data_IF_750319417908
#
_entry.id   IF_750319417908
#
_cell.length_a   1.000
_cell.length_b   1.000
_cell.length_c   1.000
_cell.angle_alpha   90.00
_cell.angle_beta   90.00
_cell.angle_gamma   90.00
#
_symmetry.space_group_name_H-M   'P 1'
#
loop_
_entity.id
_entity.type
_entity.pdbx_description
1 polymer ?
#
# COMPACT_ATOMS: atom_id res chain seq x y z
N UNK A 1 -56.87 20.12 45.93
CA UNK A 1 -55.93 18.85 46.27
C UNK A 1 -55.32 18.54 44.43
N UNK A 2 -54.12 18.56 44.74
CA UNK A 2 -53.16 17.44 44.71
C UNK A 2 -52.69 17.66 43.60
N UNK A 3 -51.84 18.17 42.88
CA UNK A 3 -50.84 18.00 41.82
C UNK A 3 -49.52 18.97 42.35
N UNK A 4 -48.70 17.57 43.33
CA UNK A 4 -47.38 18.03 44.08
C UNK A 4 -46.64 16.66 44.03
N UNK A 5 -47.21 15.69 43.09
CA UNK A 5 -46.44 14.47 43.03
C UNK A 5 -45.24 13.72 42.08
N UNK A 6 -45.03 14.64 41.16
CA UNK A 6 -44.59 14.42 39.96
C UNK A 6 -43.05 15.10 39.44
N UNK A 7 -42.80 16.13 40.53
CA UNK A 7 -41.42 16.74 40.43
C UNK A 7 -40.44 16.30 40.81
N UNK A 8 -40.52 15.41 41.85
CA UNK A 8 -39.48 15.01 43.21
C UNK A 8 -38.58 13.17 42.29
N UNK A 9 -39.51 12.76 41.63
CA UNK A 9 -39.11 11.51 40.96
C UNK A 9 -37.70 12.18 39.81
N UNK A 10 -38.07 12.51 39.53
CA UNK A 10 -37.43 13.35 38.39
C UNK A 10 -36.30 14.04 38.54
N UNK A 11 -36.35 14.99 39.07
CA UNK A 11 -35.13 15.32 39.93
C UNK A 11 -34.26 14.51 41.07
N UNK A 12 -34.95 13.80 41.88
CA UNK A 12 -34.05 12.72 42.43
C UNK A 12 -33.46 11.36 41.18
N UNK A 13 -33.99 11.56 40.04
CA UNK A 13 -33.06 10.76 39.50
C UNK A 13 -32.52 11.21 38.23
N UNK A 14 -32.53 12.54 38.33
CA UNK A 14 -31.22 13.20 37.73
C UNK A 14 -30.28 13.56 38.47
N UNK A 15 -30.43 13.98 40.13
CA UNK A 15 -29.00 14.37 41.02
C UNK A 15 -28.65 12.46 40.86
N UNK A 16 -29.69 11.41 40.91
CA UNK A 16 -29.02 10.40 41.32
C UNK A 16 -27.86 9.86 40.07
N UNK A 17 -28.48 10.65 38.89
CA UNK A 17 -27.63 9.91 37.74
C UNK A 17 -26.17 10.90 37.29
N UNK A 18 -26.33 12.40 38.04
CA UNK A 18 -24.97 13.24 38.06
C UNK A 18 -23.86 12.65 39.25
N UNK A 19 -24.57 12.05 40.44
CA UNK A 19 -23.73 11.49 41.48
C UNK A 19 -22.88 10.22 40.70
N UNK A 20 -23.96 9.38 40.30
CA UNK A 20 -23.40 8.37 39.38
C UNK A 20 -21.88 8.63 38.44
N UNK A 21 -22.65 9.62 37.54
CA UNK A 21 -21.15 10.19 36.94
C UNK A 21 -20.37 10.76 37.11
N UNK A 22 -20.09 11.82 38.30
CA UNK A 22 -19.40 11.98 38.90
C UNK A 22 -18.09 10.89 39.42
N UNK A 23 -18.98 9.79 39.69
CA UNK A 23 -18.00 8.76 40.84
C UNK A 23 -17.33 7.66 39.59
N UNK A 24 -18.05 7.83 39.06
CA UNK A 24 -17.67 6.57 37.19
C UNK A 24 -16.32 8.04 36.61
N UNK A 25 -16.27 9.36 36.26
CA UNK A 25 -15.27 9.87 35.86
C UNK A 25 -14.16 9.74 37.40
N UNK A 26 -14.08 9.45 38.41
CA UNK A 26 -13.17 9.52 39.38
C UNK A 26 -12.61 8.49 39.09
N UNK A 27 -13.19 6.96 39.42
CA UNK A 27 -13.08 5.89 38.78
C UNK A 27 -12.14 5.21 37.56
N UNK A 28 -12.63 6.12 36.73
CA UNK A 28 -12.15 6.09 35.22
C UNK A 28 -10.60 6.41 35.28
N UNK A 29 -10.58 7.82 35.58
CA UNK A 29 -9.38 8.35 36.18
C UNK A 29 -7.99 7.60 37.13
N UNK A 30 -9.14 6.80 37.90
CA UNK A 30 -7.69 5.84 38.80
C UNK A 30 -7.06 4.78 38.34
N UNK A 31 -8.52 4.52 37.47
CA UNK A 31 -8.55 2.87 36.71
C UNK A 31 -6.62 3.30 35.37
N UNK A 32 -6.53 4.89 35.10
CA UNK A 32 -5.77 5.40 34.43
C UNK A 32 -4.34 5.48 34.82
N UNK A 33 -4.26 4.51 36.08
CA UNK A 33 -2.60 4.87 36.69
C UNK A 33 -1.95 3.32 37.06
N UNK A 34 -2.77 2.34 36.81
CA UNK A 34 -2.56 0.56 36.68
C UNK A 34 -1.64 0.45 35.77
N UNK A 35 -1.26 1.26 34.64
CA UNK A 35 -0.58 0.52 33.64
C UNK A 35 -0.21 -0.90 33.77
N UNK A 36 -1.10 -1.91 33.45
CA UNK A 36 -0.66 -3.22 32.87
C UNK A 36 -1.74 -3.64 31.92
N UNK A 37 -1.25 -2.87 31.14
CA UNK A 37 -1.57 -3.30 29.65
C UNK A 37 -0.73 -5.07 29.43
N UNK A 38 -1.39 -6.11 29.54
CA UNK A 38 -0.95 -6.82 28.92
C UNK A 38 -0.68 -7.48 27.58
N UNK A 39 0.46 -6.88 27.16
CA UNK A 39 1.00 -7.11 25.98
C UNK A 39 0.94 -8.19 25.37
N UNK A 40 -0.69 -8.60 24.72
CA UNK A 40 -0.30 -10.33 23.91
C UNK A 40 1.14 -10.04 22.75
N UNK A 41 1.67 -11.39 23.09
CA UNK A 41 2.48 -11.11 22.18
C UNK A 41 1.80 -11.22 20.80
N UNK A 42 2.62 -10.25 20.36
CA UNK A 42 2.07 -10.09 18.40
C UNK A 42 2.27 -11.42 17.83
N UNK A 43 1.64 -12.15 16.65
CA UNK A 43 2.04 -12.95 16.03
C UNK A 43 3.59 -12.85 15.81
N UNK A 44 4.32 -14.33 16.02
CA UNK A 44 5.74 -14.25 15.73
C UNK A 44 5.42 -14.20 13.95
N UNK A 45 6.22 -13.41 13.47
CA UNK A 45 6.86 -12.82 11.93
C UNK A 45 7.50 -14.11 11.85
N UNK A 46 7.31 -15.02 10.45
CA UNK A 46 8.11 -15.71 10.18
C UNK A 46 9.43 -15.03 10.47
N UNK A 47 10.07 -15.94 11.09
CA UNK A 47 11.72 -15.72 11.43
C UNK A 47 12.16 -15.06 9.30
N UNK A 48 12.88 -14.15 9.23
CA UNK A 48 13.22 -13.38 8.60
C UNK A 48 14.39 -14.33 7.56
N UNK A 49 14.43 -15.00 6.87
CA UNK A 49 15.24 -15.96 5.75
C UNK A 49 16.80 -15.56 6.58
N UNK A 50 18.11 -15.92 6.36
CA UNK A 50 19.13 -15.42 6.68
C UNK A 50 19.37 -14.38 5.08
N UNK A 51 20.37 -13.27 5.59
CA UNK A 51 20.21 -12.63 4.40
C UNK A 51 21.22 -13.56 3.52
N UNK A 52 20.83 -14.11 2.38
CA UNK A 52 21.63 -14.36 1.16
C UNK A 52 22.06 -13.16 0.46
N UNK A 53 22.97 -12.61 0.55
CA UNK A 53 23.16 -11.58 0.02
C UNK A 53 23.19 -11.78 -1.65
N UNK A 54 23.11 -11.03 -2.25
CA UNK A 54 22.60 -11.37 -3.36
C UNK A 54 23.38 -9.95 -4.28
N UNK A 55 24.57 -9.80 -4.61
CA UNK A 55 25.12 -8.88 -4.99
C UNK A 55 24.74 -8.66 -6.21
N UNK A 56 24.01 -9.07 -6.95
CA UNK A 56 22.96 -8.33 -7.99
C UNK A 56 21.73 -7.80 -7.84
N UNK A 57 20.96 -8.18 -6.65
CA UNK A 57 19.90 -7.14 -6.07
C UNK A 57 20.22 -5.65 -5.55
N UNK A 58 21.53 -6.34 -4.88
CA UNK A 58 22.04 -4.72 -4.44
C UNK A 58 22.54 -3.58 -5.06
N UNK A 59 22.99 -4.01 -6.18
CA UNK A 59 22.94 -3.13 -7.69
C UNK A 59 22.01 -2.14 -8.34
N UNK A 60 20.50 -3.28 -8.17
CA UNK A 60 19.48 -3.02 -8.73
C UNK A 60 18.88 -2.33 -7.29
N UNK A 61 19.10 -2.42 -6.48
CA UNK A 61 18.29 -1.32 -5.22
C UNK A 61 19.15 -0.17 -5.33
N UNK A 62 20.65 -0.09 -5.31
CA UNK A 62 21.30 0.96 -5.91
C UNK A 62 20.67 2.14 -6.76
N UNK A 63 20.59 1.48 -8.17
CA UNK A 63 19.76 2.03 -8.92
C UNK A 63 18.42 2.36 -8.57
N UNK A 64 17.40 1.55 -8.10
CA UNK A 64 16.29 2.08 -7.51
C UNK A 64 16.16 3.73 -6.88
N UNK A 65 17.03 3.47 -5.89
CA UNK A 65 17.39 4.93 -4.83
C UNK A 65 18.29 6.06 -5.75
N UNK A 66 18.88 5.62 -6.85
CA UNK A 66 19.17 6.60 -8.04
C UNK A 66 17.74 6.73 -8.75
N UNK A 67 16.83 6.65 -8.93
CA UNK A 67 15.89 6.74 -9.31
C UNK A 67 15.29 5.74 -11.10
N UNK A 68 15.56 5.03 -10.97
CA UNK A 68 15.36 3.71 -12.14
C UNK A 68 14.35 3.26 -11.43
N UNK A 69 13.01 3.74 -12.34
CA UNK A 69 11.98 2.75 -12.43
C UNK A 69 11.78 1.57 -12.56
N UNK A 70 12.27 0.97 -13.39
CA UNK A 70 12.93 -0.36 -14.15
C UNK A 70 13.35 -1.09 -13.05
N UNK A 71 14.56 -0.22 -11.88
CA UNK A 71 14.79 -1.61 -11.28
C UNK A 71 13.87 -1.32 -9.71
N UNK A 72 13.74 -0.22 -9.38
CA UNK A 72 12.56 -0.44 -8.14
C UNK A 72 11.75 -1.73 -8.36
N UNK A 73 11.24 -1.36 -9.44
CA UNK A 73 9.63 -2.78 -10.16
C UNK A 73 10.52 -4.41 -10.24
N UNK A 74 11.50 -3.90 -10.93
CA UNK A 74 12.35 -5.40 -10.83
C UNK A 74 12.76 -6.14 -9.36
N UNK A 75 13.57 -5.43 -8.62
CA UNK A 75 13.77 -5.79 -6.98
C UNK A 75 12.62 -6.15 -6.30
N UNK A 76 11.29 -5.00 -6.58
CA UNK A 76 10.04 -5.66 -5.90
C UNK A 76 9.61 -6.88 -6.52
N UNK A 77 9.24 -6.88 -8.22
CA UNK A 77 9.47 -8.80 -8.78
C UNK A 77 10.26 -9.51 -8.14
N UNK A 78 11.39 -9.25 -7.84
CA UNK A 78 12.03 -10.61 -7.19
C UNK A 78 11.93 -11.03 -5.96
N UNK A 79 11.40 -10.05 -5.37
CA UNK A 79 10.90 -10.33 -3.44
C UNK A 79 9.56 -10.74 -3.61
N UNK A 80 8.86 -10.15 -4.34
CA UNK A 80 7.53 -10.92 -4.99
C UNK A 80 7.49 -12.55 -5.13
N UNK A 81 8.27 -12.78 -6.52
CA UNK A 81 8.03 -14.18 -7.23
C UNK A 81 9.22 -15.17 -6.33
N UNK A 82 10.47 -14.56 -5.84
CA UNK A 82 11.39 -15.03 -5.26
C UNK A 82 12.53 -15.27 -6.48
N UNK A 83 12.25 -14.49 -7.46
CA UNK A 83 13.22 -15.10 -8.53
C UNK A 83 13.21 -14.05 -9.39
N UNK A 84 14.41 -13.50 -10.01
CA UNK A 84 14.76 -12.71 -11.30
C UNK A 84 15.71 -13.28 -12.19
N UNK A 85 15.31 -13.24 -13.29
CA UNK A 85 16.46 -13.60 -14.45
C UNK A 85 16.86 -15.07 -14.10
N UNK A 86 16.51 -15.59 -13.63
CA UNK A 86 16.75 -17.54 -13.44
C UNK A 86 17.29 -17.39 -11.86
N UNK A 87 17.77 -15.94 -11.53
CA UNK A 87 18.26 -15.95 -10.00
C UNK A 87 17.47 -16.12 -8.58
N UNK A 88 17.72 -17.10 -7.73
CA UNK A 88 16.48 -17.04 -6.88
C UNK A 88 16.92 -16.18 -5.31
N UNK A 89 15.94 -15.89 -4.76
CA UNK A 89 15.50 -15.30 -3.74
C UNK A 89 14.80 -15.00 -3.02
N UNK A 90 15.05 -15.31 -1.23
CA UNK A 90 13.62 -15.37 -0.51
C UNK A 90 12.66 -14.46 -0.45
N UNK A 91 11.50 -14.79 -1.36
CA UNK A 91 10.22 -14.03 -0.58
C UNK A 91 10.68 -12.89 0.30
N UNK A 92 9.72 -11.89 0.31
CA UNK A 92 9.99 -10.77 0.90
C UNK A 92 8.85 -9.60 0.68
N UNK A 93 7.31 -10.21 0.90
CA UNK A 93 6.44 -9.49 0.71
C UNK A 93 6.12 -7.90 0.62
N UNK A 94 6.94 -7.32 1.80
CA UNK A 94 7.06 -5.78 2.66
C UNK A 94 7.59 -5.37 1.68
N UNK A 95 9.45 -5.96 1.54
CA UNK A 95 10.06 -5.28 0.85
C UNK A 95 9.46 -5.23 -1.07
N UNK A 96 8.91 -6.34 -1.27
CA UNK A 96 8.35 -6.26 -2.64
C UNK A 96 7.40 -4.91 -2.32
N UNK A 97 6.47 -5.15 -1.82
CA UNK A 97 5.31 -3.76 -2.15
C UNK A 97 5.89 -2.36 -1.90
N UNK A 98 7.31 -2.16 -0.72
CA UNK A 98 7.92 -1.02 -0.22
C UNK A 98 8.55 -0.70 -2.47
N UNK A 99 9.04 -1.29 -2.60
CA UNK A 99 9.98 -1.19 -3.98
C UNK A 99 9.05 -1.03 -5.75
N UNK A 100 7.63 -1.97 -5.54
CA UNK A 100 6.45 -2.11 -6.12
C UNK A 100 6.33 -0.85 -6.31
N UNK A 101 5.81 0.09 -5.03
CA UNK A 101 4.78 1.52 -4.84
C UNK A 101 5.72 2.39 -5.37
N UNK A 102 7.70 2.53 -5.04
CA UNK A 102 8.40 3.37 -5.38
C UNK A 102 8.26 3.47 -6.36
N UNK A 103 8.46 2.26 -7.24
CA UNK A 103 8.68 2.33 -8.79
C UNK A 103 7.50 2.21 -9.88
N UNK A 104 6.06 2.31 -9.25
CA UNK A 104 5.23 2.81 -9.55
C UNK A 104 4.92 4.32 -9.54
N UNK A 105 5.28 5.08 -8.42
CA UNK A 105 5.44 6.37 -7.94
C UNK A 105 6.22 7.05 -9.16
N UNK A 106 7.39 6.84 -9.36
CA UNK A 106 8.60 7.19 -10.09
C UNK A 106 8.27 7.47 -11.53
N UNK A 107 7.50 6.16 -11.97
CA UNK A 107 7.03 5.48 -13.34
C UNK A 107 6.16 7.00 -13.64
N UNK A 108 5.18 6.70 -12.82
CA UNK A 108 4.02 7.77 -12.92
C UNK A 108 4.32 9.53 -12.90
N UNK A 109 5.37 9.44 -12.21
CA UNK A 109 5.79 11.31 -12.17
C UNK A 109 6.55 11.28 -13.25
N UNK A 110 7.16 10.65 -13.75
CA UNK A 110 8.10 10.35 -15.26
C UNK A 110 7.30 9.99 -16.51
N UNK A 111 6.68 9.63 -16.61
CA UNK A 111 5.79 10.00 -17.76
C UNK A 111 4.74 10.82 -17.76
N UNK A 112 4.14 11.80 -16.63
CA UNK A 112 3.66 13.19 -16.56
C UNK A 112 4.91 14.56 -17.24
N UNK A 113 5.93 13.55 -16.65
CA UNK A 113 7.36 14.55 -17.09
C UNK A 113 7.38 14.03 -18.87
N UNK A 114 7.02 13.45 -19.49
CA UNK A 114 7.26 13.00 -20.86
C UNK A 114 8.49 11.65 -21.23
N UNK A 115 8.26 11.05 -20.22
CA UNK A 115 9.10 10.10 -20.07
C UNK A 115 8.44 8.84 -20.66
N UNK A 116 7.91 8.36 -22.25
CA UNK A 116 7.17 7.76 -22.19
C UNK A 116 7.54 6.33 -22.34
N UNK A 117 8.79 6.02 -21.67
CA UNK A 117 9.33 4.71 -21.73
C UNK A 117 8.92 4.38 -20.33
N UNK A 118 8.92 5.02 -19.18
CA UNK A 118 8.11 5.03 -17.93
C UNK A 118 6.55 5.06 -17.70
N UNK A 119 5.83 5.25 -18.94
CA UNK A 119 4.60 5.44 -19.54
C UNK A 119 4.22 3.73 -19.86
N UNK A 120 4.72 3.55 -20.51
CA UNK A 120 4.75 1.62 -21.33
C UNK A 120 4.85 1.20 -20.00
N UNK A 121 5.85 1.44 -19.26
CA UNK A 121 6.55 0.30 -18.13
C UNK A 121 5.48 -0.06 -16.89
N UNK A 122 4.70 1.23 -16.45
CA UNK A 122 3.67 1.13 -15.57
C UNK A 122 2.61 1.06 -15.76
N UNK A 123 2.32 0.70 -17.34
CA UNK A 123 1.48 0.57 -18.48
C UNK A 123 0.81 -1.04 -18.17
N UNK A 124 2.34 -1.44 -18.47
CA UNK A 124 2.11 -3.02 -18.40
C UNK A 124 1.82 -3.74 -17.25
N UNK A 125 2.94 -3.04 -16.23
CA UNK A 125 2.35 -3.45 -14.53
C UNK A 125 0.82 -3.12 -14.29
N UNK A 126 -0.11 -2.39 -14.40
CA UNK A 126 -1.26 -2.40 -14.58
C UNK A 126 -2.10 -3.19 -15.37
N UNK A 127 -1.76 -3.59 -17.02
CA UNK A 127 -2.41 -4.69 -17.70
C UNK A 127 -2.26 -5.67 -16.88
N UNK A 128 -0.59 -6.11 -17.13
CA UNK A 128 -0.43 -7.72 -16.59
C UNK A 128 -1.14 -7.96 -15.39
N UNK A 129 -0.73 -7.25 -14.73
CA UNK A 129 -0.87 -7.41 -13.06
C UNK A 129 0.02 -8.52 -12.24
N UNK A 130 -0.37 -9.56 -11.53
CA UNK A 130 0.29 -10.40 -11.10
C UNK A 130 0.76 -9.90 -9.87
N UNK A 131 1.92 -9.38 -10.43
CA UNK A 131 3.02 -8.67 -8.91
C UNK A 131 1.67 -7.64 -8.13
N UNK A 132 0.93 -6.60 -8.64
CA UNK A 132 0.09 -5.58 -8.57
C UNK A 132 -1.36 -6.14 -8.79
N UNK A 133 -2.36 -6.22 -8.01
CA UNK A 133 -3.65 -6.16 -8.68
C UNK A 133 -3.67 -5.54 -10.14
N UNK A 134 -4.63 -5.60 -10.98
CA UNK A 134 -5.02 -5.80 -12.75
C UNK A 134 -5.55 -4.46 -12.26
N UNK A 135 -5.59 -3.19 -13.08
CA UNK A 135 -6.08 -2.35 -13.44
C UNK A 135 -6.26 -1.92 -15.22
N UNK A 136 -7.10 -2.45 -16.07
CA UNK A 136 -6.64 -2.57 -17.41
C UNK A 136 -6.86 -1.33 -17.58
N UNK A 137 -7.76 -0.62 -17.32
CA UNK A 137 -8.12 0.67 -17.95
C UNK A 137 -7.00 2.12 -17.49
N UNK A 138 -6.65 1.96 -16.20
CA UNK A 138 -5.30 2.40 -15.83
C UNK A 138 -4.44 2.02 -16.96
N UNK A 139 -3.46 0.87 -16.84
CA UNK A 139 -2.72 -0.08 -17.75
C UNK A 139 -3.10 0.73 -19.08
N UNK A 140 -4.06 0.45 -19.72
CA UNK A 140 -4.05 1.20 -21.07
C UNK A 140 -4.17 2.48 -21.74
N UNK A 141 -4.64 3.19 -20.83
CA UNK A 141 -4.26 4.70 -20.22
C UNK A 141 -3.21 5.35 -20.65
N UNK A 142 -1.65 4.25 -19.86
CA UNK A 142 -0.38 4.35 -19.67
C UNK A 142 0.40 3.90 -21.29
N UNK A 143 -0.45 2.80 -21.49
CA UNK A 143 -0.06 2.63 -22.96
C UNK A 143 -0.27 3.37 -24.01
N UNK A 144 -1.40 3.62 -23.99
CA UNK A 144 -1.95 4.38 -25.18
C UNK A 144 -1.09 6.27 -25.42
N UNK A 145 -1.22 6.63 -24.06
CA UNK A 145 0.12 7.78 -23.69
C UNK A 145 1.30 7.35 -24.30
N UNK A 146 2.33 6.64 -23.73
CA UNK A 146 3.33 5.74 -24.59
C UNK A 146 3.24 5.65 -25.84
N UNK A 147 2.34 5.11 -26.14
CA UNK A 147 2.37 5.18 -27.55
C UNK A 147 1.94 6.27 -28.26
N UNK A 148 1.37 7.62 -27.92
CA UNK A 148 0.67 8.96 -28.28
C UNK A 148 1.97 9.77 -28.31
N UNK A 149 3.05 9.61 -27.37
CA UNK A 149 4.31 9.91 -27.10
C UNK A 149 5.50 9.84 -28.25
N UNK A 150 4.72 8.55 -28.77
CA UNK A 150 6.39 8.30 -29.76
C UNK A 150 6.89 7.07 -29.47
N UNK A 151 6.88 6.42 -28.63
CA UNK A 151 7.09 4.97 -27.72
C UNK A 151 6.96 3.73 -28.63
N UNK A 152 7.55 3.67 -29.39
CA UNK A 152 7.38 2.54 -30.43
C UNK A 152 6.51 1.05 -29.85
N UNK A 153 7.38 0.36 -28.73
CA UNK A 153 7.03 -0.78 -28.32
C UNK A 153 5.69 -0.36 -27.98
N UNK A 154 4.98 0.34 -27.24
CA UNK A 154 3.72 0.79 -26.64
C UNK A 154 2.74 0.40 -27.90
N UNK A 155 3.18 1.15 -29.02
CA UNK A 155 2.21 1.34 -30.22
C UNK A 155 1.88 -0.04 -30.55
N UNK A 156 3.62 -0.82 -31.00
CA UNK A 156 3.41 -2.86 -31.39
C UNK A 156 2.74 -3.43 -30.34
N UNK A 157 2.73 -2.80 -28.99
CA UNK A 157 2.30 -4.09 -27.84
C UNK A 157 0.62 -3.59 -27.67
N UNK A 158 0.16 -2.59 -28.57
CA UNK A 158 -1.12 -1.99 -28.29
C UNK A 158 -1.73 -2.76 -29.41
N UNK A 159 -1.05 -3.31 -30.45
CA UNK A 159 -1.53 -3.73 -31.91
C UNK A 159 -1.53 -5.12 -32.06
N UNK A 160 -0.75 -5.66 -31.37
CA UNK A 160 -0.66 -6.79 -30.90
C UNK A 160 -1.23 -7.47 -29.64
N UNK A 161 -1.90 -6.36 -28.91
CA UNK A 161 -2.77 -6.94 -28.01
C UNK A 161 -4.58 -6.42 -28.71
N UNK A 162 -4.53 -6.30 -30.53
CA UNK A 162 -5.86 -6.13 -30.72
C UNK A 162 -6.57 -4.77 -30.13
N UNK A 163 -5.67 -4.45 -29.65
CA UNK A 163 -6.04 -2.77 -28.26
C UNK A 163 -5.78 -1.35 -29.30
N UNK A 164 -5.20 -1.60 -30.48
CA UNK A 164 -4.87 0.05 -31.65
C UNK A 164 -6.69 0.91 -31.53
N UNK A 165 -7.45 -0.04 -31.35
CA UNK A 165 -8.66 0.83 -31.96
C UNK A 165 -9.60 1.50 -30.97
N UNK A 166 -8.70 2.11 -29.66
CA UNK A 166 -8.74 2.41 -28.39
C UNK A 166 -8.13 3.61 -28.21
N UNK A 167 -7.19 3.96 -28.75
CA UNK A 167 -6.23 5.09 -29.55
C UNK A 167 -6.96 6.68 -29.50
#
# INVERSE_FOLDING_TARGET
MSLQGLSDARVLLALAKDRLMQSVLVIVLLMAWTGVASAAPAPAQPSAPPPVSAPWLDTMKESCTKGSTQDCLNVGVAYMTGELNGNKIAKDPAQAKMYINDGLKMGEKRCKQGDYVDCYLIGLMYFEGGVIPTDLPRGLDYLQKSCRGGYKKACDWLDNSGLKSMM
#
